data_IF_395128168441
#
_entry.id   IF_395128168441
#
_cell.length_a   1.000
_cell.length_b   1.000
_cell.length_c   1.000
_cell.angle_alpha   90.00
_cell.angle_beta   90.00
_cell.angle_gamma   90.00
#
_symmetry.space_group_name_H-M   'P 1'
#
loop_
_entity.id
_entity.type
_entity.pdbx_description
1 polymer ?
#
# COMPACT_ATOMS: atom_id res chain seq x y z
N UNK A 1 22.36 19.57 -8.91
CA UNK A 1 22.40 18.46 -9.60
C UNK A 1 22.72 17.31 -8.65
N UNK A 2 22.19 16.33 -8.39
CA UNK A 2 22.68 14.87 -8.32
C UNK A 2 21.53 13.76 -7.98
N UNK A 3 20.55 14.12 -9.16
CA UNK A 3 19.61 12.74 -9.22
C UNK A 3 20.22 11.18 -9.27
N UNK A 4 21.12 11.60 -8.14
CA UNK A 4 21.77 10.21 -7.84
C UNK A 4 20.71 8.82 -7.39
N UNK A 5 20.14 8.15 -7.97
CA UNK A 5 19.48 6.85 -7.17
C UNK A 5 19.37 7.00 -6.13
N UNK A 6 18.88 6.89 -4.77
CA UNK A 6 18.99 7.17 -3.26
C UNK A 6 19.89 5.69 -3.03
N UNK A 7 19.14 4.46 -3.72
CA UNK A 7 18.89 2.96 -3.53
C UNK A 7 19.19 2.85 -5.04
N UNK A 8 20.42 2.71 -5.41
CA UNK A 8 21.28 1.93 -6.77
C UNK A 8 20.64 0.70 -7.29
N UNK A 9 20.07 -0.26 -6.61
CA UNK A 9 20.05 -1.50 -6.43
C UNK A 9 19.32 -1.66 -5.37
N UNK A 10 17.85 -1.89 -5.43
CA UNK A 10 16.58 -2.10 -4.63
C UNK A 10 16.39 -3.73 -4.45
N UNK A 11 16.26 -4.48 -3.12
CA UNK A 11 16.06 -5.77 -3.25
C UNK A 11 14.60 -5.81 -4.24
N UNK A 12 14.27 -6.74 -5.09
CA UNK A 12 12.94 -7.09 -5.82
C UNK A 12 12.68 -8.30 -5.38
N UNK A 13 11.42 -8.74 -5.17
CA UNK A 13 10.58 -9.49 -4.76
C UNK A 13 9.47 -9.83 -5.83
N UNK A 14 9.39 -11.15 -6.00
CA UNK A 14 8.62 -11.63 -7.25
C UNK A 14 6.73 -11.04 -6.73
N UNK A 15 6.50 -10.62 -7.33
CA UNK A 15 4.90 -10.43 -7.34
C UNK A 15 4.66 -11.68 -6.77
N UNK A 16 3.70 -11.52 -5.81
CA UNK A 16 2.12 -12.62 -5.97
C UNK A 16 1.57 -12.44 -6.56
N UNK A 17 1.30 -13.87 -7.18
CA UNK A 17 0.20 -14.03 -8.73
C UNK A 17 -0.96 -13.66 -8.00
N UNK A 18 -1.76 -12.68 -9.05
CA UNK A 18 -3.18 -12.60 -8.75
C UNK A 18 -3.96 -13.60 -8.63
N UNK A 19 -4.00 -14.09 -7.89
CA UNK A 19 -4.99 -15.53 -7.52
C UNK A 19 -6.24 -14.41 -7.70
N UNK A 20 -7.19 -15.10 -8.93
CA UNK A 20 -8.74 -14.53 -9.25
C UNK A 20 -9.25 -15.58 -8.10
N UNK A 21 -9.74 -14.28 -7.04
CA UNK A 21 -10.41 -15.57 -5.87
C UNK A 21 -12.17 -15.72 -6.57
N UNK A 22 -11.96 -16.91 -6.84
CA UNK A 22 -13.82 -17.17 -7.54
C UNK A 22 -14.38 -16.71 -6.29
N UNK A 23 -15.56 -15.74 -6.88
CA UNK A 23 -16.38 -14.79 -5.91
C UNK A 23 -16.79 -15.65 -4.88
N UNK A 24 -16.13 -14.91 -3.94
CA UNK A 24 -16.80 -15.33 -2.13
C UNK A 24 -17.91 -14.85 -2.14
N UNK A 25 -19.05 -16.09 -1.67
CA UNK A 25 -20.50 -15.51 -1.30
C UNK A 25 -20.45 -14.77 -0.06
N UNK A 26 -19.48 -14.17 0.55
CA UNK A 26 -19.48 -13.26 1.49
C UNK A 26 -20.03 -11.82 0.82
N UNK A 27 -21.22 -11.63 1.38
CA UNK A 27 -22.01 -10.46 2.11
C UNK A 27 -21.47 -8.77 0.71
N UNK A 28 -22.04 -8.97 -0.06
CA UNK A 28 -21.85 -8.16 -1.38
C UNK A 28 -20.81 -6.20 -1.17
N UNK A 29 -20.34 -6.43 0.40
CA UNK A 29 -19.96 -4.91 0.94
C UNK A 29 -19.08 -5.25 1.88
N UNK A 30 -18.69 -6.20 2.67
CA UNK A 30 -17.89 -6.01 3.46
C UNK A 30 -16.40 -5.80 2.62
N UNK A 31 -15.57 -4.94 3.31
CA UNK A 31 -13.81 -4.70 2.91
C UNK A 31 -12.93 -5.42 4.08
N UNK A 32 -12.53 -6.19 3.13
CA UNK A 32 -11.34 -6.94 3.61
C UNK A 32 -9.70 -6.38 3.39
N UNK A 33 -8.80 -6.85 4.32
CA UNK A 33 -7.26 -6.31 4.31
C UNK A 33 -6.69 -6.46 3.07
N UNK A 34 -7.14 -7.80 1.92
CA UNK A 34 -7.03 -8.11 0.91
C UNK A 34 -7.59 -7.25 -0.61
N UNK A 35 -8.38 -6.38 -0.43
CA UNK A 35 -9.25 -5.55 -0.77
C UNK A 35 -8.55 -4.20 -1.05
N UNK A 36 -7.98 -4.09 -0.12
CA UNK A 36 -7.15 -3.04 0.70
C UNK A 36 -5.67 -3.40 0.00
N UNK A 37 -5.14 -4.21 0.39
CA UNK A 37 -3.76 -4.78 -0.46
C UNK A 37 -3.72 -4.64 -1.74
N UNK A 38 -4.81 -5.19 -3.01
CA UNK A 38 -4.92 -5.56 -4.20
C UNK A 38 -5.17 -4.03 -4.81
N UNK A 39 -5.67 -2.85 -4.15
CA UNK A 39 -5.96 -1.69 -4.22
C UNK A 39 -4.51 -0.74 -4.40
N UNK A 40 -3.80 -0.86 -3.83
CA UNK A 40 -2.42 -0.23 -3.16
C UNK A 40 -0.94 -0.96 -3.80
N UNK A 41 -1.06 -1.94 -4.19
CA UNK A 41 -0.28 -2.77 -4.45
C UNK A 41 0.59 -2.44 -5.50
N UNK A 42 -0.09 -1.68 -6.53
CA UNK A 42 0.41 -1.68 -8.04
C UNK A 42 0.96 -0.34 -8.00
N UNK A 43 1.03 0.28 -6.75
CA UNK A 43 1.25 2.03 -6.48
C UNK A 43 3.21 1.84 -7.19
N UNK A 44 3.75 2.59 -8.17
CA UNK A 44 4.82 2.88 -7.52
C UNK A 44 5.58 3.35 -6.94
N UNK A 45 7.04 3.28 -6.55
CA UNK A 45 7.59 3.74 -6.03
C UNK A 45 8.39 5.15 -6.90
N UNK A 46 8.10 6.36 -6.17
CA UNK A 46 8.80 7.88 -7.18
C UNK A 46 10.58 7.85 -7.25
N UNK A 47 11.00 7.09 -7.06
CA UNK A 47 12.51 6.67 -7.07
C UNK A 47 12.89 5.22 -8.14
N UNK A 48 11.87 4.33 -8.29
CA UNK A 48 12.19 3.19 -8.66
C UNK A 48 11.20 3.06 -9.67
N UNK A 49 11.43 1.90 -10.55
CA UNK A 49 10.30 1.69 -11.79
C UNK A 49 9.47 0.25 -11.21
N UNK A 50 9.79 0.01 -10.02
CA UNK A 50 8.86 -0.93 -8.77
C UNK A 50 7.92 -0.62 -8.12
N UNK A 51 6.95 -1.48 -8.13
CA UNK A 51 5.62 -1.23 -7.36
C UNK A 51 6.09 -1.52 -5.94
N UNK A 52 5.25 -1.14 -4.59
CA UNK A 52 5.58 -1.03 -3.21
C UNK A 52 5.68 -2.55 -2.84
N UNK A 53 4.80 -3.38 -3.32
CA UNK A 53 4.50 -5.00 -3.16
C UNK A 53 6.13 -5.14 -3.77
N UNK A 54 6.85 -5.15 -5.12
CA UNK A 54 7.93 -5.64 -5.26
C UNK A 54 9.40 -4.90 -4.36
N UNK A 55 9.06 -4.05 -3.89
CA UNK A 55 10.25 -2.90 -3.07
C UNK A 55 9.82 -3.80 -1.25
N UNK A 56 9.05 -4.70 -1.24
CA UNK A 56 8.66 -5.25 0.17
C UNK A 56 8.14 -3.80 1.41
N UNK A 57 7.63 -2.84 0.54
CA UNK A 57 7.21 -1.64 1.33
C UNK A 57 5.98 -1.87 1.84
N UNK A 58 4.96 -2.58 1.13
CA UNK A 58 3.99 -2.85 2.04
C UNK A 58 3.55 -4.28 1.97
N UNK A 59 3.03 -4.87 2.74
CA UNK A 59 2.42 -6.39 2.78
C UNK A 59 0.78 -6.28 3.51
N UNK A 60 0.29 -7.47 3.03
CA UNK A 60 -0.86 -8.26 3.66
C UNK A 60 -1.12 -7.61 5.01
N UNK A 61 -0.17 -8.28 5.83
CA UNK A 61 -0.03 -7.92 7.11
C UNK A 61 -0.02 -6.87 8.18
N UNK A 62 0.69 -5.92 6.85
CA UNK A 62 0.62 -4.14 7.20
C UNK A 62 -0.90 -3.59 7.52
N UNK A 63 -1.97 -4.02 6.81
CA UNK A 63 -3.20 -3.61 6.75
C UNK A 63 -4.37 -4.18 7.54
N UNK A 64 -4.54 -3.15 8.36
CA UNK A 64 -5.23 -3.65 9.39
C UNK A 64 -7.32 -2.66 8.88
N UNK A 65 -8.20 -3.49 8.84
CA UNK A 65 -9.61 -3.07 8.77
C UNK A 65 -10.71 -3.14 9.76
N UNK A 66 -10.72 -2.19 10.47
CA UNK A 66 -12.06 -2.08 11.39
C UNK A 66 -13.42 -1.89 10.80
N UNK A 67 -13.92 -2.38 10.19
CA UNK A 67 -15.38 -2.22 9.43
C UNK A 67 -16.45 -1.38 10.36
N UNK A 68 -16.72 -1.73 11.72
CA UNK A 68 -17.37 -1.43 13.06
C UNK A 68 -16.91 -0.14 12.84
N UNK A 69 -15.79 0.63 13.00
CA UNK A 69 -15.53 1.87 13.29
C UNK A 69 -15.39 2.66 11.78
N UNK A 70 -15.31 1.67 10.67
CA UNK A 70 -15.35 2.48 9.78
C UNK A 70 -14.06 3.17 9.34
N UNK A 71 -12.98 2.31 9.40
CA UNK A 71 -11.52 2.53 9.79
C UNK A 71 -10.59 1.49 8.61
N UNK A 72 -9.76 1.87 8.05
CA UNK A 72 -8.23 1.72 7.32
C UNK A 72 -7.41 2.02 8.00
N UNK A 73 -6.27 0.76 8.06
CA UNK A 73 -5.06 1.57 8.64
C UNK A 73 -4.17 0.94 7.57
N UNK A 74 -2.95 1.47 7.31
CA UNK A 74 -2.11 1.00 6.25
C UNK A 74 -0.38 1.32 7.38
N UNK A 75 0.08 0.62 7.81
CA UNK A 75 1.52 0.68 8.06
C UNK A 75 2.68 0.02 6.92
N UNK A 76 3.68 0.77 6.38
CA UNK A 76 3.94 0.82 5.61
C UNK A 76 5.99 0.58 5.93
N UNK A 77 6.68 0.09 4.99
CA UNK A 77 8.29 0.25 6.13
C UNK A 77 9.00 0.99 4.53
N UNK A 78 9.43 2.11 4.72
CA UNK A 78 9.99 2.62 3.40
C UNK A 78 11.56 1.81 3.60
N UNK A 79 11.79 1.58 1.87
CA UNK A 79 12.52 0.88 1.64
C UNK A 79 14.40 1.93 1.89
N UNK A 80 14.14 3.37 2.07
CA UNK A 80 15.62 3.61 2.70
C UNK A 80 14.86 5.19 3.21
N UNK A 81 16.12 5.00 4.72
CA UNK A 81 15.76 6.08 5.87
C UNK A 81 15.14 7.49 5.67
N UNK A 82 15.19 7.87 4.08
CA UNK A 82 15.05 9.63 3.78
C UNK A 82 13.74 9.48 3.88
N UNK A 83 13.10 10.30 5.02
CA UNK A 83 11.71 10.73 5.24
C UNK A 83 10.75 11.65 4.13
N UNK A 84 11.53 12.04 3.19
CA UNK A 84 10.79 13.05 2.25
C UNK A 84 10.44 12.06 1.00
N UNK A 85 10.73 11.04 0.59
CA UNK A 85 10.14 9.51 -0.31
C UNK A 85 9.02 8.71 0.88
N UNK A 86 9.21 8.84 2.04
CA UNK A 86 8.07 8.46 3.22
C UNK A 86 6.60 8.97 2.78
N UNK A 87 7.23 10.31 2.98
CA UNK A 87 6.13 10.96 3.26
C UNK A 87 5.21 11.27 1.99
N UNK A 88 5.63 11.02 0.70
CA UNK A 88 5.29 11.24 -0.59
C UNK A 88 3.98 9.40 -0.60
N UNK A 89 5.02 8.15 -0.46
CA UNK A 89 4.53 7.17 -0.54
C UNK A 89 2.96 7.23 0.26
N UNK A 90 3.10 8.13 1.27
CA UNK A 90 2.58 8.12 2.56
C UNK A 90 1.07 8.70 1.83
N UNK A 91 1.42 9.46 0.86
CA UNK A 91 0.10 10.86 0.37
C UNK A 91 -0.47 9.65 -0.77
N UNK A 92 0.13 8.93 -1.44
CA UNK A 92 0.22 8.56 -2.38
C UNK A 92 -1.02 7.16 -2.27
N UNK A 93 -0.32 6.66 -1.00
CA UNK A 93 -1.62 5.52 -0.17
C UNK A 93 -2.75 5.90 -0.12
N UNK A 94 -3.15 7.08 0.69
CA UNK A 94 -3.91 8.00 0.92
C UNK A 94 -4.54 8.12 0.27
N UNK A 95 -4.22 8.95 -1.02
CA UNK A 95 -5.03 9.34 -1.71
C UNK A 95 -5.89 8.21 -2.56
N UNK A 96 -5.28 6.89 -3.17
CA UNK A 96 -5.64 6.18 -3.71
C UNK A 96 -6.38 5.04 -3.16
N UNK A 97 -6.80 5.17 -1.14
CA UNK A 97 -7.48 4.27 -0.58
C UNK A 97 -8.79 5.26 -0.52
N UNK A 98 -8.88 6.68 -0.56
CA UNK A 98 -9.90 7.51 -0.54
C UNK A 98 -10.28 7.44 -1.93
N UNK A 99 -10.13 7.32 -3.06
CA UNK A 99 -10.86 7.20 -4.75
C UNK A 99 -11.59 5.67 -4.48
N UNK A 100 -11.08 4.75 -3.87
CA UNK A 100 -11.44 3.37 -3.94
C UNK A 100 -12.25 2.66 -3.59
N UNK A 101 -12.40 3.62 -1.51
CA UNK A 101 -13.24 3.19 -0.94
C UNK A 101 -14.25 4.24 -0.70
N UNK A 102 -15.34 4.05 0.11
CA UNK A 102 -16.38 4.95 0.29
C UNK A 102 -16.06 6.08 1.33
N UNK A 103 -16.53 7.47 1.64
CA UNK A 103 -16.03 8.31 2.02
C UNK A 103 -16.00 7.95 3.71
N UNK A 104 -17.24 6.98 4.33
CA UNK A 104 -17.44 6.63 5.57
C UNK A 104 -16.29 5.71 6.02
N UNK A 105 -15.30 5.57 5.21
CA UNK A 105 -14.01 4.97 5.99
C UNK A 105 -12.85 5.99 6.46
N UNK A 106 -12.52 5.94 7.65
CA UNK A 106 -11.46 6.72 7.93
C UNK A 106 -10.28 6.11 8.07
N UNK A 107 -9.12 6.60 6.69
CA UNK A 107 -7.99 6.39 6.17
C UNK A 107 -6.52 6.84 7.36
N UNK A 108 -6.15 6.17 8.08
CA UNK A 108 -5.32 6.28 8.64
C UNK A 108 -4.26 5.98 7.90
N UNK A 109 -2.50 6.46 7.62
CA UNK A 109 -1.20 5.50 7.23
C UNK A 109 -0.40 6.18 7.86
N UNK A 110 0.44 5.17 8.39
CA UNK A 110 2.16 5.34 8.99
C UNK A 110 2.76 4.62 8.76
N UNK A 111 3.98 5.30 8.57
CA UNK A 111 5.21 4.69 8.56
C UNK A 111 5.90 4.28 9.72
N UNK A 112 6.53 2.88 9.78
CA UNK A 112 7.47 2.94 10.49
C UNK A 112 9.23 2.87 10.32
N UNK A 113 9.49 3.72 11.32
CA UNK A 113 11.14 4.09 10.56
C UNK A 113 11.71 3.51 11.51
#
# INVERSE_FOLDING_TARGET
MTLGLINANPVVHAKKERVTRAEHPHSDNAVDPLDVFDSVRDIRDPEHPYSLEQLSVLSEESIIVDEKLGRIQINFTPTVQHCSMATVIGLCLRVKLMQSFPPHFKVSVWFLL
#
